data_IF_235919749569
#
_entry.id   IF_235919749569
#
_cell.length_a   1.000
_cell.length_b   1.000
_cell.length_c   1.000
_cell.angle_alpha   90.00
_cell.angle_beta   90.00
_cell.angle_gamma   90.00
#
_symmetry.space_group_name_H-M   'P 1'
#
loop_
_entity.id
_entity.type
_entity.pdbx_description
1 polymer ?
#
# COMPACT_ATOMS: atom_id res chain seq x y z
N UNK A 1 9.38 -14.54 16.63
CA UNK A 1 8.60 -12.50 16.36
C UNK A 1 8.30 -12.06 17.90
N UNK A 2 8.67 -12.74 19.01
CA UNK A 2 8.03 -12.09 20.24
C UNK A 2 9.56 -11.47 21.01
N UNK A 3 10.75 -11.64 20.39
CA UNK A 3 11.88 -10.64 21.21
C UNK A 3 11.65 -9.33 20.57
N UNK A 4 12.36 -8.29 21.52
CA UNK A 4 12.00 -7.00 21.46
C UNK A 4 13.19 -6.15 21.38
N UNK A 5 13.06 -5.39 20.41
CA UNK A 5 13.75 -4.44 20.36
C UNK A 5 13.67 -2.55 20.59
N UNK A 6 14.38 -2.07 21.18
CA UNK A 6 14.09 -0.50 21.16
C UNK A 6 13.85 0.10 20.27
N UNK A 7 12.52 0.46 20.12
CA UNK A 7 12.36 1.54 18.53
C UNK A 7 11.85 2.85 19.26
N UNK A 8 12.29 3.80 18.83
CA UNK A 8 11.99 5.03 19.02
C UNK A 8 11.84 5.33 20.78
N UNK A 9 12.63 4.97 21.60
CA UNK A 9 12.78 4.61 23.03
C UNK A 9 11.41 3.95 24.00
N UNK A 10 10.92 2.76 23.02
CA UNK A 10 10.18 2.00 23.10
C UNK A 10 10.88 0.76 22.87
N UNK A 11 10.24 -0.17 23.87
CA UNK A 11 10.77 -1.52 23.62
C UNK A 11 9.38 -2.19 23.07
N UNK A 12 9.55 -3.07 21.73
CA UNK A 12 8.64 -3.29 20.49
C UNK A 12 8.91 -4.94 20.28
N UNK A 13 7.93 -5.90 20.88
CA UNK A 13 7.90 -7.02 19.73
C UNK A 13 8.50 -6.47 18.35
N UNK A 14 9.37 -7.60 17.61
CA UNK A 14 9.96 -7.38 16.06
C UNK A 14 8.49 -7.81 15.46
N UNK A 15 7.37 -8.76 15.79
CA UNK A 15 6.73 -8.74 15.16
C UNK A 15 5.72 -7.50 14.66
N UNK A 16 5.51 -6.87 15.74
CA UNK A 16 5.09 -5.60 15.99
C UNK A 16 5.36 -4.77 14.99
N UNK A 17 6.53 -4.04 14.93
CA UNK A 17 7.54 -3.73 14.55
C UNK A 17 7.30 -4.05 13.10
N UNK A 18 7.63 -5.08 12.72
CA UNK A 18 7.03 -5.13 11.10
C UNK A 18 5.70 -5.17 10.47
N UNK A 19 5.00 -5.51 11.54
CA UNK A 19 3.78 -4.85 11.13
C UNK A 19 3.18 -2.91 10.76
N UNK A 20 3.94 -2.26 11.79
CA UNK A 20 3.86 -1.08 11.55
C UNK A 20 4.80 -0.69 10.10
N UNK A 21 5.80 -1.28 10.07
CA UNK A 21 6.51 -1.01 8.81
C UNK A 21 5.78 -0.92 7.74
N UNK A 22 4.80 -2.53 7.50
CA UNK A 22 3.92 -2.67 6.46
C UNK A 22 2.55 -2.34 6.43
N UNK A 23 2.14 -1.31 7.35
CA UNK A 23 1.33 -0.44 7.19
C UNK A 23 1.40 1.05 6.78
N UNK A 24 2.68 1.49 7.39
CA UNK A 24 3.18 3.02 7.09
C UNK A 24 3.44 2.79 5.67
N UNK A 25 4.03 1.72 5.10
CA UNK A 25 4.32 1.94 3.62
C UNK A 25 2.84 1.77 3.03
N UNK A 26 2.44 0.77 3.20
CA UNK A 26 0.95 1.30 2.80
C UNK A 26 -0.12 2.09 2.91
N UNK A 27 0.00 2.65 3.17
CA UNK A 27 -0.69 4.06 3.93
C UNK A 27 0.35 5.06 2.91
N UNK A 28 1.54 5.22 2.51
CA UNK A 28 2.40 6.12 1.78
C UNK A 28 1.52 5.79 0.35
N UNK A 29 1.69 4.26 -0.02
CA UNK A 29 1.88 4.02 -1.28
C UNK A 29 0.55 4.32 -1.63
N UNK A 30 -0.60 4.13 -0.93
CA UNK A 30 -2.02 4.47 -0.83
C UNK A 30 -1.87 6.32 -1.42
N UNK A 31 -1.63 6.79 -0.74
CA UNK A 31 -1.03 8.40 -1.52
C UNK A 31 -0.30 8.55 -2.47
N UNK A 32 0.25 8.01 -2.51
CA UNK A 32 1.53 7.61 -3.80
C UNK A 32 0.25 7.74 -5.09
N UNK A 33 -0.52 6.58 -5.76
CA UNK A 33 -1.37 6.26 -6.03
C UNK A 33 -2.39 7.50 -6.67
N UNK A 34 -2.77 8.33 -5.44
CA UNK A 34 -3.95 9.51 -6.00
C UNK A 34 -2.83 10.92 -6.22
N UNK A 35 -1.73 10.71 -5.93
CA UNK A 35 -0.33 12.03 -6.70
C UNK A 35 -0.01 11.35 -8.23
N UNK A 36 0.38 10.28 -8.54
CA UNK A 36 0.18 9.29 -9.59
C UNK A 36 -0.95 10.05 -10.77
N UNK A 37 -2.26 10.24 -10.05
CA UNK A 37 -3.51 9.93 -10.82
C UNK A 37 -3.55 11.23 -11.29
N UNK A 38 -3.03 12.08 -10.23
CA UNK A 38 -3.29 14.05 -10.23
C UNK A 38 -2.17 14.46 -11.51
N UNK A 39 -1.04 13.56 -11.36
CA UNK A 39 0.19 13.65 -12.54
C UNK A 39 -0.14 12.71 -14.09
N UNK A 40 -1.53 12.44 -14.10
CA UNK A 40 -1.65 11.50 -15.76
C UNK A 40 -0.99 10.64 -15.85
N UNK A 41 -0.13 10.25 -14.83
CA UNK A 41 0.70 8.42 -14.65
C UNK A 41 -0.15 7.80 -14.51
N UNK A 42 -0.12 6.41 -15.29
CA UNK A 42 -0.99 5.17 -14.71
C UNK A 42 -0.33 4.58 -13.23
N UNK A 43 -1.43 4.32 -12.85
CA UNK A 43 -1.35 3.74 -11.52
C UNK A 43 -1.07 2.32 -11.92
N UNK A 44 -0.41 1.49 -11.04
CA UNK A 44 -0.04 -0.19 -10.66
C UNK A 44 -0.93 -0.55 -9.60
N UNK A 45 -1.48 -1.61 -10.46
CA UNK A 45 -2.48 -2.74 -9.33
C UNK A 45 -1.42 -3.45 -8.30
N UNK A 46 -2.59 -2.95 -7.07
CA UNK A 46 -1.44 -3.20 -5.76
C UNK A 46 -2.17 -4.69 -5.20
N UNK A 47 -3.76 -4.72 -4.82
CA UNK A 47 -4.70 -5.92 -4.31
C UNK A 47 -5.37 -6.00 -5.32
N UNK A 48 -4.84 -5.94 -6.45
CA UNK A 48 -5.91 -6.03 -7.89
C UNK A 48 -5.96 -5.54 -8.64
N UNK A 49 -6.14 -5.19 -9.92
CA UNK A 49 -5.95 -4.59 -10.96
C UNK A 49 -6.88 -3.40 -10.93
N UNK A 50 -6.03 -1.86 -11.43
CA UNK A 50 -5.92 -0.60 -11.00
C UNK A 50 -7.54 -0.05 -11.97
N UNK A 51 -8.43 0.99 -11.78
CA UNK A 51 -9.29 0.96 -12.53
C UNK A 51 -9.33 0.95 -14.40
N UNK A 52 -7.93 1.55 -14.62
CA UNK A 52 -7.40 1.55 -16.00
C UNK A 52 -6.71 0.49 -16.68
N UNK A 53 -6.57 -0.58 -15.15
CA UNK A 53 -5.95 -1.82 -15.84
C UNK A 53 -7.34 -3.06 -16.67
N UNK A 54 -8.13 -2.71 -15.43
CA UNK A 54 -9.47 -3.71 -16.04
C UNK A 54 -9.86 -3.35 -17.67
N UNK A 55 -10.20 -2.21 -18.16
CA UNK A 55 -10.04 -1.87 -19.68
C UNK A 55 -8.63 -2.11 -20.49
N UNK A 56 -7.90 -2.25 -19.83
CA UNK A 56 -6.45 -2.79 -20.69
C UNK A 56 -6.58 -4.79 -21.03
N UNK A 57 -7.64 -5.21 -19.71
CA UNK A 57 -7.82 -6.37 -19.96
C UNK A 57 -9.15 -6.98 -20.75
N UNK A 58 -9.92 -5.81 -21.09
CA UNK A 58 -11.78 -5.63 -22.08
C UNK A 58 -12.18 -6.15 -21.13
N UNK A 59 -12.03 -5.83 -19.86
CA UNK A 59 -12.94 -6.11 -18.77
C UNK A 59 -13.38 -4.43 -18.46
N UNK A 60 -14.99 -4.43 -17.61
CA UNK A 60 -15.42 -3.33 -17.14
C UNK A 60 -15.04 -3.80 -15.50
N UNK A 61 -14.75 -2.51 -15.35
CA UNK A 61 -14.43 -2.18 -13.70
C UNK A 61 -15.21 -2.62 -12.88
N UNK A 62 -15.13 -2.85 -11.93
CA UNK A 62 -16.21 -3.22 -10.86
C UNK A 62 -17.21 -1.91 -10.36
N UNK A 63 -18.17 -1.95 -10.41
CA UNK A 63 -18.84 -0.58 -9.81
C UNK A 63 -18.70 -0.51 -8.44
N UNK A 64 -18.81 0.68 -7.92
CA UNK A 64 -18.65 1.38 -6.20
C UNK A 64 -19.46 1.17 -5.81
#
# INVERSE_FOLDING_TARGET
LQERINFIGQQMPNGSLLMFLIQHQNHHRGQMTVLMRQAGLTVPGIYGPAKEEWAKFGLEAPKM
#
